data_IF_394404203939
#
_entry.id   IF_394404203939
#
_cell.length_a   1.000
_cell.length_b   1.000
_cell.length_c   1.000
_cell.angle_alpha   90.00
_cell.angle_beta   90.00
_cell.angle_gamma   90.00
#
_symmetry.space_group_name_H-M   'P 1'
#
loop_
_entity.id
_entity.type
_entity.pdbx_description
1 polymer ?
#
# COMPACT_ATOMS: atom_id res chain seq x y z
N UNK A 1 21.52 36.02 6.00
CA UNK A 1 21.59 37.87 5.59
C UNK A 1 22.46 38.30 3.90
N UNK A 2 23.49 37.55 3.96
CA UNK A 2 24.81 38.70 3.23
C UNK A 2 24.56 37.61 1.84
N UNK A 3 24.34 36.06 2.18
CA UNK A 3 24.06 35.38 1.07
C UNK A 3 22.79 35.35 0.59
N UNK A 4 21.70 35.49 1.21
CA UNK A 4 20.39 36.03 0.85
C UNK A 4 20.51 36.95 -0.17
N UNK A 5 20.59 38.34 -0.03
CA UNK A 5 20.49 39.67 -0.73
C UNK A 5 21.70 38.99 -1.53
N UNK A 6 22.53 38.05 -1.62
CA UNK A 6 23.45 37.51 -3.22
C UNK A 6 22.57 37.09 -4.50
N UNK A 7 21.71 35.93 -3.61
CA UNK A 7 21.22 35.24 -4.17
C UNK A 7 20.20 35.94 -4.88
N UNK A 8 18.87 36.94 -4.30
CA UNK A 8 18.24 37.41 -4.16
C UNK A 8 18.70 38.64 -5.64
N UNK A 9 19.70 39.00 -5.73
CA UNK A 9 20.33 40.09 -6.64
C UNK A 9 20.55 39.22 -7.99
N UNK A 10 20.98 37.97 -7.93
CA UNK A 10 21.72 37.27 -9.15
C UNK A 10 20.12 36.60 -9.47
N UNK A 11 19.43 36.01 -8.81
CA UNK A 11 18.28 35.55 -9.10
C UNK A 11 17.05 36.46 -9.98
N UNK A 12 17.16 37.87 -9.69
CA UNK A 12 16.76 38.78 -10.18
C UNK A 12 14.96 38.75 -9.43
N UNK A 13 15.18 38.24 -8.04
CA UNK A 13 13.88 37.99 -7.35
C UNK A 13 13.63 39.61 -6.56
N UNK A 14 12.47 39.91 -6.61
CA UNK A 14 11.84 41.17 -6.28
C UNK A 14 12.04 40.67 -4.30
N UNK A 15 12.24 41.70 -3.53
CA UNK A 15 12.50 41.83 -2.52
C UNK A 15 11.03 41.37 -1.40
N UNK A 16 10.08 42.56 -2.07
CA UNK A 16 9.02 42.59 -1.51
C UNK A 16 8.28 40.75 -1.30
N UNK A 17 8.36 40.16 -2.57
CA UNK A 17 7.97 39.00 -2.63
C UNK A 17 9.06 37.53 -1.84
N UNK A 18 10.23 38.40 -1.91
CA UNK A 18 11.59 37.32 -0.78
C UNK A 18 11.02 37.03 1.05
N UNK A 19 10.36 38.58 1.17
CA UNK A 19 10.01 38.55 2.45
C UNK A 19 8.76 37.85 3.03
N UNK A 20 8.06 37.52 1.99
CA UNK A 20 7.04 36.69 2.49
C UNK A 20 7.07 35.24 2.57
N UNK A 21 8.80 34.74 2.10
CA UNK A 21 8.97 33.33 2.24
C UNK A 21 9.64 32.96 3.82
N UNK A 22 9.08 32.74 4.83
CA UNK A 22 9.87 32.43 6.29
C UNK A 22 10.24 31.08 6.10
N UNK A 23 9.19 30.18 6.32
CA UNK A 23 9.32 28.41 6.32
C UNK A 23 9.77 27.47 5.67
N UNK A 24 9.52 27.54 4.24
CA UNK A 24 9.49 26.55 2.96
C UNK A 24 10.07 27.93 2.09
N UNK A 25 11.55 27.69 2.22
CA UNK A 25 12.62 28.43 1.80
C UNK A 25 12.61 27.64 0.64
N UNK A 26 12.96 27.09 -0.54
CA UNK A 26 13.35 26.11 -1.35
C UNK A 26 15.16 26.75 -1.55
N UNK A 27 15.56 25.51 -1.90
CA UNK A 27 17.03 25.58 -1.55
C UNK A 27 17.30 24.00 -2.66
N UNK A 28 18.14 23.74 -2.77
CA UNK A 28 18.95 22.79 -3.50
C UNK A 28 19.48 21.86 -2.39
N UNK A 29 18.69 20.56 -2.93
CA UNK A 29 19.13 19.56 -2.14
C UNK A 29 20.66 19.15 -1.60
N UNK A 30 20.80 18.99 -0.53
CA UNK A 30 22.23 18.45 0.01
C UNK A 30 22.09 17.20 1.44
N UNK A 31 22.96 16.27 0.15
CA UNK A 31 22.84 14.77 0.97
C UNK A 31 23.35 15.24 2.43
N UNK A 32 24.75 15.65 2.42
CA UNK A 32 25.73 16.10 3.01
C UNK A 32 25.55 16.93 4.58
N UNK A 33 24.24 17.53 4.38
CA UNK A 33 23.69 18.58 5.48
C UNK A 33 22.66 17.81 6.56
N UNK A 34 22.01 16.85 5.99
CA UNK A 34 21.67 15.45 6.88
C UNK A 34 21.94 15.33 8.27
N UNK A 35 21.09 15.14 9.07
CA UNK A 35 21.18 14.88 10.45
C UNK A 35 22.60 15.66 11.17
N UNK A 36 23.14 16.77 10.64
CA UNK A 36 23.96 18.15 10.82
C UNK A 36 23.47 19.45 11.66
N UNK A 37 24.30 20.19 12.34
CA UNK A 37 23.48 21.41 12.23
C UNK A 37 23.12 22.42 11.54
N UNK A 38 24.02 21.88 9.99
CA UNK A 38 23.25 22.71 9.00
C UNK A 38 22.15 22.56 8.32
N UNK A 39 21.47 21.58 8.57
CA UNK A 39 20.20 21.46 8.58
C UNK A 39 19.48 22.27 8.85
N UNK A 40 18.68 23.41 8.67
CA UNK A 40 17.88 24.21 8.93
C UNK A 40 16.92 23.90 8.26
N UNK A 41 15.46 23.97 9.26
CA UNK A 41 14.22 23.66 9.68
C UNK A 41 13.34 24.29 8.21
N UNK A 42 13.78 25.27 8.22
CA UNK A 42 13.05 26.42 7.19
C UNK A 42 13.83 26.01 5.97
N UNK A 43 14.58 25.30 5.62
CA UNK A 43 14.84 25.24 4.13
C UNK A 43 13.71 23.62 3.37
N UNK A 44 13.87 23.91 2.53
CA UNK A 44 12.85 22.79 2.46
C UNK A 44 13.55 22.70 0.61
N UNK A 45 13.32 20.91 0.02
CA UNK A 45 13.39 20.83 -1.53
C UNK A 45 12.55 20.12 -2.10
N UNK A 46 12.55 20.74 -3.19
CA UNK A 46 11.90 19.93 -4.74
C UNK A 46 12.10 18.68 -5.29
N UNK A 47 11.55 17.83 -5.67
CA UNK A 47 12.35 16.43 -6.83
C UNK A 47 10.95 16.41 -7.75
N UNK A 48 11.67 16.73 -8.84
CA UNK A 48 11.00 15.51 -9.96
C UNK A 48 10.31 13.81 -9.64
N UNK A 49 9.69 12.76 -9.89
CA UNK A 49 9.49 12.01 -9.50
C UNK A 49 10.89 11.11 -9.83
N UNK A 50 11.61 10.89 -10.82
CA UNK A 50 13.15 10.42 -11.27
C UNK A 50 13.76 10.85 -9.80
N UNK A 51 13.92 11.65 -9.56
CA UNK A 51 14.73 12.24 -8.83
C UNK A 51 14.32 11.52 -7.22
N UNK A 52 13.43 11.40 -7.05
CA UNK A 52 12.86 11.16 -5.46
C UNK A 52 12.67 9.65 -5.35
N UNK A 53 12.30 9.21 -6.44
CA UNK A 53 12.32 7.45 -6.66
C UNK A 53 14.12 6.75 -6.55
N UNK A 54 14.93 7.72 -6.97
CA UNK A 54 16.35 7.64 -6.42
C UNK A 54 16.60 7.32 -5.15
N UNK A 55 15.81 8.06 -4.51
CA UNK A 55 16.18 8.45 -3.26
C UNK A 55 15.39 7.06 -2.09
N UNK A 56 13.82 7.21 -2.66
CA UNK A 56 13.53 6.20 -2.17
C UNK A 56 13.61 4.65 -2.74
N UNK A 57 15.41 4.31 -2.54
CA UNK A 57 15.45 2.67 -2.85
C UNK A 57 16.18 1.99 -1.16
N UNK A 58 15.86 0.90 -0.90
CA UNK A 58 16.83 0.59 0.04
C UNK A 58 18.11 1.12 0.75
N UNK A 59 18.22 1.10 -0.19
CA UNK A 59 20.24 1.81 -0.30
C UNK A 59 19.65 3.76 -0.09
N UNK A 60 18.98 4.55 0.27
CA UNK A 60 18.66 5.57 0.46
C UNK A 60 17.67 6.08 1.11
N UNK A 61 16.75 4.99 1.37
CA UNK A 61 15.25 5.07 2.40
C UNK A 61 15.67 6.31 3.23
N UNK A 62 15.92 5.64 4.26
CA UNK A 62 16.07 5.67 5.40
C UNK A 62 17.25 6.74 5.65
N UNK A 63 18.00 7.36 4.67
CA UNK A 63 18.59 8.66 4.90
C UNK A 63 17.88 10.10 4.24
N UNK A 64 16.36 10.04 3.18
CA UNK A 64 16.04 10.61 2.82
C UNK A 64 14.67 10.37 3.71
N UNK A 65 14.65 9.82 4.58
CA UNK A 65 13.47 9.57 5.82
C UNK A 65 14.10 10.52 6.53
N UNK A 66 15.39 10.44 7.27
CA UNK A 66 16.06 11.04 8.31
C UNK A 66 16.10 12.63 7.95
N UNK A 67 16.28 12.87 6.64
CA UNK A 67 16.14 14.54 6.17
C UNK A 67 14.41 15.07 6.70
N UNK A 68 13.70 14.12 6.05
CA UNK A 68 11.77 14.48 5.93
C UNK A 68 11.50 14.83 7.75
N UNK A 69 12.42 14.27 8.75
CA UNK A 69 12.19 14.24 10.00
C UNK A 69 12.18 15.81 10.45
N UNK A 70 13.14 16.05 9.75
CA UNK A 70 13.61 17.92 9.98
C UNK A 70 13.46 18.89 9.03
N UNK A 71 13.32 18.59 7.57
CA UNK A 71 12.75 19.79 6.33
C UNK A 71 11.41 18.91 5.71
N UNK A 72 10.71 19.63 4.80
CA UNK A 72 9.84 19.43 3.93
C UNK A 72 10.93 19.01 2.60
N UNK A 73 10.53 17.82 1.78
CA UNK A 73 10.03 17.61 0.51
C UNK A 73 9.20 17.82 -0.04
N UNK A 74 8.86 18.00 -1.14
CA UNK A 74 8.56 18.46 -2.48
C UNK A 74 8.59 17.41 -3.57
N UNK A 75 7.81 16.44 -3.24
CA UNK A 75 7.71 16.09 -5.00
C UNK A 75 6.65 15.82 -6.11
N UNK A 76 6.96 15.51 -7.24
CA UNK A 76 6.03 16.48 -8.36
C UNK A 76 6.04 15.50 -9.43
N UNK A 77 5.14 15.31 -10.11
CA UNK A 77 4.93 14.51 -11.71
C UNK A 77 6.23 14.82 -12.39
N UNK A 78 7.04 13.56 -13.10
CA UNK A 78 8.02 14.20 -13.91
C UNK A 78 7.36 14.97 -15.58
N UNK A 79 7.62 16.01 -16.22
CA UNK A 79 7.33 16.79 -17.43
C UNK A 79 6.63 15.79 -18.62
N UNK A 80 7.15 14.53 -18.68
CA UNK A 80 6.81 13.53 -19.09
C UNK A 80 5.31 13.07 -19.40
N UNK A 81 5.29 12.86 -18.22
CA UNK A 81 3.33 13.16 -18.11
C UNK A 81 2.81 13.62 -18.44
N UNK A 82 2.58 13.95 -19.88
CA UNK A 82 1.62 14.90 -20.67
C UNK A 82 0.04 14.58 -20.85
N UNK A 83 -0.65 13.07 -20.16
CA UNK A 83 -1.84 12.50 -20.00
C UNK A 83 -2.12 12.97 -18.32
N UNK A 84 -1.02 13.72 -17.62
CA UNK A 84 -1.71 14.01 -16.05
C UNK A 84 -1.37 12.75 -15.11
N UNK A 85 -1.02 11.67 -15.87
CA UNK A 85 -1.12 10.37 -14.89
C UNK A 85 -0.36 10.43 -13.85
N UNK A 86 -0.40 10.09 -12.58
CA UNK A 86 -0.15 10.29 -11.40
C UNK A 86 1.33 8.58 -11.12
N UNK A 87 2.11 9.52 -10.50
CA UNK A 87 3.32 8.27 -10.10
C UNK A 87 2.92 7.66 -8.80
N UNK A 88 3.61 6.57 -8.71
CA UNK A 88 3.13 5.87 -6.76
C UNK A 88 3.18 6.82 -5.83
N UNK A 89 2.52 7.10 -4.77
CA UNK A 89 2.97 8.03 -3.66
C UNK A 89 3.49 6.84 -2.68
N UNK A 90 2.88 5.86 -2.58
CA UNK A 90 3.39 5.39 -1.41
C UNK A 90 5.26 4.87 -1.26
N UNK A 91 6.10 4.94 -1.85
CA UNK A 91 7.31 5.07 -1.50
C UNK A 91 7.81 6.62 -0.99
N UNK A 92 7.38 7.60 -1.46
CA UNK A 92 7.58 9.00 -1.33
C UNK A 92 6.99 9.11 0.01
N UNK A 93 5.93 8.55 1.00
CA UNK A 93 5.25 8.72 1.70
C UNK A 93 5.90 7.90 3.00
N UNK A 94 6.60 6.34 2.38
CA UNK A 94 7.02 5.49 3.35
C UNK A 94 8.65 6.09 3.51
N UNK A 95 9.06 6.88 2.97
CA UNK A 95 10.68 8.17 3.04
C UNK A 95 10.13 9.00 3.86
N UNK A 96 8.87 9.50 4.10
CA UNK A 96 8.60 10.25 4.90
C UNK A 96 8.39 12.10 4.60
N UNK A 97 8.18 11.69 2.82
CA UNK A 97 7.65 12.85 1.92
C UNK A 97 6.29 13.13 2.08
N UNK A 98 6.06 14.59 2.45
CA UNK A 98 4.90 15.29 3.11
C UNK A 98 4.68 16.30 1.90
N UNK A 99 4.91 16.67 1.07
CA UNK A 99 4.45 17.64 0.05
C UNK A 99 4.39 16.24 -1.15
N UNK A 100 4.26 15.45 -1.23
CA UNK A 100 3.43 14.77 -2.45
C UNK A 100 2.81 14.96 -3.18
N UNK A 101 3.11 15.68 -4.13
CA UNK A 101 1.99 16.34 -5.68
C UNK A 101 1.71 15.67 -6.23
N UNK A 102 0.25 15.63 -6.34
CA UNK A 102 -0.37 14.47 -7.71
C UNK A 102 -1.37 15.45 -8.40
N UNK A 103 -1.39 14.82 -9.70
CA UNK A 103 -2.76 15.92 -10.71
C UNK A 103 -4.16 15.36 -10.23
N UNK A 104 -4.49 16.27 -9.24
CA UNK A 104 -5.60 15.82 -8.63
C UNK A 104 -7.38 15.90 -10.22
N UNK A 105 -6.80 16.19 -11.10
CA UNK A 105 -7.37 15.96 -12.23
C UNK A 105 -7.55 14.48 -12.53
N UNK A 106 -6.86 13.75 -12.20
CA UNK A 106 -6.82 12.59 -13.06
C UNK A 106 -6.93 11.35 -12.00
N UNK A 107 -8.46 10.21 -11.95
CA UNK A 107 -9.31 9.43 -11.78
C UNK A 107 -8.40 8.45 -11.40
N UNK A 108 -6.73 8.44 -10.98
CA UNK A 108 -6.25 6.81 -11.02
C UNK A 108 -5.63 6.05 -9.77
N UNK A 109 -5.58 5.14 -9.52
CA UNK A 109 -4.83 4.43 -7.83
C UNK A 109 -4.40 5.56 -7.33
N UNK A 110 -2.76 6.19 -7.52
CA UNK A 110 -2.64 7.42 -7.12
C UNK A 110 -3.11 8.37 -6.51
N UNK A 111 -4.32 8.86 -6.75
CA UNK A 111 -5.45 10.10 -6.76
C UNK A 111 -6.05 8.93 -5.39
N UNK A 112 -6.51 7.95 -5.46
CA UNK A 112 -7.60 7.36 -5.07
C UNK A 112 -7.03 6.77 -3.73
N UNK A 113 -5.68 6.39 -3.86
CA UNK A 113 -4.41 6.05 -2.59
C UNK A 113 -4.61 7.74 -1.38
N UNK A 114 -4.26 8.38 -2.50
CA UNK A 114 -4.20 9.99 -1.98
C UNK A 114 -5.69 10.43 -0.79
N UNK A 115 -6.77 10.43 -1.76
CA UNK A 115 -8.08 10.49 -0.79
C UNK A 115 -8.05 9.54 0.56
N UNK A 116 -7.42 8.08 0.22
CA UNK A 116 -7.74 6.93 1.55
C UNK A 116 -6.70 8.07 2.59
N UNK A 117 -5.96 8.12 2.08
CA UNK A 117 -5.01 8.56 3.43
C UNK A 117 -5.09 9.82 4.32
N UNK A 118 -5.85 10.66 3.41
CA UNK A 118 -5.78 11.99 4.01
C UNK A 118 -7.86 11.99 4.57
N UNK A 119 -8.11 10.70 4.70
CA UNK A 119 -9.58 10.17 5.46
C UNK A 119 -9.22 10.11 6.99
N UNK A 120 -7.82 10.00 7.32
CA UNK A 120 -7.21 10.31 8.18
C UNK A 120 -7.13 11.50 8.78
N UNK A 121 -7.22 11.82 10.09
CA UNK A 121 -7.50 13.27 10.48
C UNK A 121 -8.07 14.17 10.32
N UNK A 122 -9.30 13.26 9.98
CA UNK A 122 -11.02 14.20 9.74
C UNK A 122 -10.94 14.86 8.79
N UNK A 123 -10.05 14.34 7.08
CA UNK A 123 -10.20 15.21 6.30
C UNK A 123 -9.50 16.50 6.20
N UNK A 124 -9.05 17.11 7.15
CA UNK A 124 -8.08 18.39 7.21
C UNK A 124 -7.27 18.24 6.49
N UNK A 125 -6.35 17.72 5.58
CA UNK A 125 -5.25 17.58 4.96
C UNK A 125 -3.88 17.32 5.23
N UNK A 126 -3.84 16.75 6.96
CA UNK A 126 -2.80 16.80 7.51
C UNK A 126 -3.27 15.35 8.45
N UNK A 127 -1.99 14.96 8.16
CA UNK A 127 -1.87 13.32 8.95
C UNK A 127 -0.52 13.12 9.56
N UNK A 128 -0.23 12.93 10.66
CA UNK A 128 0.68 12.64 11.79
C UNK A 128 1.36 11.46 11.07
N UNK A 129 2.65 11.71 10.64
CA UNK A 129 3.16 9.99 10.59
C UNK A 129 3.11 8.84 11.84
N UNK A 130 2.93 8.06 11.62
CA UNK A 130 3.33 6.78 12.34
C UNK A 130 4.67 6.79 13.17
N UNK A 131 4.80 6.67 14.57
CA UNK A 131 5.52 7.14 15.56
C UNK A 131 7.05 6.52 15.41
N UNK A 132 6.90 5.37 14.55
CA UNK A 132 7.63 4.29 14.41
C UNK A 132 8.79 5.45 12.75
N UNK A 133 8.21 5.97 12.28
CA UNK A 133 8.78 6.50 11.15
C UNK A 133 9.56 7.68 11.32
N UNK A 134 9.11 8.13 12.83
CA UNK A 134 9.91 9.32 13.42
C UNK A 134 10.95 9.04 14.41
N UNK A 135 11.13 7.16 14.44
CA UNK A 135 12.21 7.23 14.76
C UNK A 135 13.55 6.80 14.15
N UNK A 136 14.48 6.96 14.99
CA UNK A 136 15.92 6.46 13.74
C UNK A 136 16.18 5.56 13.39
N UNK A 137 16.10 4.30 14.13
CA UNK A 137 15.66 2.61 13.82
C UNK A 137 15.33 2.55 12.47
N UNK A 138 14.26 2.80 12.50
CA UNK A 138 13.25 2.83 11.44
C UNK A 138 13.84 2.69 9.94
N UNK A 139 13.94 1.63 9.44
CA UNK A 139 14.04 1.80 7.41
C UNK A 139 12.86 1.17 7.08
N UNK A 140 11.86 1.60 5.74
CA UNK A 140 10.93 1.62 5.60
C UNK A 140 11.28 0.51 4.03
N UNK A 141 12.15 0.12 4.30
CA UNK A 141 12.84 -1.59 3.65
C UNK A 141 13.27 -2.77 4.07
N UNK A 142 13.46 -2.38 5.56
CA UNK A 142 13.85 -3.94 5.89
C UNK A 142 12.88 -3.27 7.48
N UNK A 143 11.56 -4.90 6.81
CA UNK A 143 10.74 -5.25 8.48
C UNK A 143 11.41 -5.55 9.61
N UNK A 144 12.50 -5.77 9.47
CA UNK A 144 13.27 -6.10 10.91
C UNK A 144 13.21 -4.74 11.61
N UNK A 145 13.12 -3.52 11.29
CA UNK A 145 13.19 -2.55 11.94
C UNK A 145 11.91 -1.65 12.38
N UNK A 146 10.98 -2.75 12.26
CA UNK A 146 9.48 -2.42 12.99
C UNK A 146 9.46 -2.54 14.37
N UNK A 147 8.97 -1.76 14.90
CA UNK A 147 8.42 -1.99 16.53
C UNK A 147 6.81 -1.98 16.84
N UNK A 148 6.43 -3.00 15.96
CA UNK A 148 5.11 -2.63 16.02
C UNK A 148 4.57 -4.01 15.86
N UNK A 149 3.43 -4.33 16.51
CA UNK A 149 2.84 -5.80 16.05
C UNK A 149 2.31 -6.42 14.82
N UNK A 150 2.89 -7.01 13.69
CA UNK A 150 2.00 -7.80 12.64
C UNK A 150 0.37 -8.08 13.07
N UNK A 151 -0.27 -8.10 12.04
CA UNK A 151 -1.48 -8.30 12.21
C UNK A 151 -2.02 -9.76 11.11
N UNK A 152 -2.50 -10.04 10.80
CA UNK A 152 -3.30 -11.05 9.77
C UNK A 152 -4.54 -10.49 9.70
N UNK A 153 -5.09 -10.36 8.47
CA UNK A 153 -6.49 -10.23 7.82
C UNK A 153 -7.04 -11.28 7.10
N UNK A 154 -8.22 -11.94 8.05
CA UNK A 154 -8.84 -12.69 7.29
C UNK A 154 -10.25 -12.58 6.78
N UNK A 155 -10.07 -12.15 5.46
CA UNK A 155 -11.43 -11.35 4.63
C UNK A 155 -12.08 -12.39 3.85
N UNK A 156 -13.10 -12.55 3.41
CA UNK A 156 -14.52 -13.35 2.95
C UNK A 156 -15.22 -11.93 1.63
N UNK A 157 -15.24 -11.97 0.76
CA UNK A 157 -15.86 -11.16 0.04
C UNK A 157 -17.27 -11.83 -0.17
N UNK A 158 -18.44 -11.63 0.28
CA UNK A 158 -19.45 -12.36 -0.09
C UNK A 158 -20.28 -12.20 -1.15
N UNK A 159 -20.73 -10.92 -1.45
CA UNK A 159 -21.67 -10.55 -2.44
C UNK A 159 -21.28 -8.77 -2.76
N UNK A 160 -22.13 -8.51 -3.16
CA UNK A 160 -22.19 -7.20 -3.86
C UNK A 160 -23.77 -6.84 -3.84
N UNK A 161 -24.08 -5.59 -3.97
CA UNK A 161 -25.35 -4.65 -4.51
C UNK A 161 -24.99 -3.85 -5.70
N UNK A 162 -26.41 -3.17 -6.43
CA UNK A 162 -26.25 -2.44 -7.29
C UNK A 162 -25.13 -1.85 -7.79
N UNK A 163 -23.98 -2.87 -8.35
CA UNK A 163 -22.70 -2.79 -9.24
C UNK A 163 -23.07 -1.38 -10.44
N UNK A 164 -21.87 -0.33 -10.36
CA UNK A 164 -22.63 0.22 -11.44
C UNK A 164 -22.44 -0.18 -13.18
N UNK A 165 -22.75 -0.08 -14.21
CA UNK A 165 -22.76 -0.50 -15.86
C UNK A 165 -22.06 0.44 -16.52
N UNK A 166 -21.26 -0.42 -17.08
CA UNK A 166 -20.78 0.19 -18.23
C UNK A 166 -21.18 0.06 -19.59
N UNK A 167 -22.02 0.95 -19.96
CA UNK A 167 -22.89 0.24 -21.65
C UNK A 167 -23.54 -0.34 -21.92
N UNK A 168 -23.79 -1.19 -21.90
CA UNK A 168 -25.67 -1.65 -22.52
C UNK A 168 -25.68 -3.02 -22.39
N UNK A 169 -24.46 -4.09 -21.65
CA UNK A 169 -24.67 -5.16 -21.40
C UNK A 169 -24.31 -5.65 -19.45
N UNK A 170 -24.98 -6.84 -19.43
CA UNK A 170 -25.25 -7.13 -18.17
C UNK A 170 -23.35 -7.04 -17.65
N UNK A 171 -22.86 -6.58 -16.69
CA UNK A 171 -21.70 -6.88 -16.56
C UNK A 171 -21.29 -8.74 -15.60
N UNK A 172 -20.08 -8.76 -15.88
CA UNK A 172 -19.53 -10.04 -15.02
C UNK A 172 -18.39 -9.14 -14.42
N UNK A 173 -18.78 -9.33 -13.09
CA UNK A 173 -18.23 -9.13 -12.16
C UNK A 173 -17.66 -9.57 -11.18
N UNK A 174 -15.99 -9.61 -10.66
CA UNK A 174 -15.14 -10.06 -9.80
C UNK A 174 -14.88 -8.56 -8.86
N UNK A 175 -14.03 -9.39 -8.02
CA UNK A 175 -13.39 -8.37 -6.54
C UNK A 175 -12.09 -8.14 -6.70
N UNK A 176 -11.21 -7.62 -7.14
CA UNK A 176 -9.44 -7.59 -6.59
C UNK A 176 -9.44 -6.80 -5.25
N UNK A 177 -8.77 -7.73 -4.34
CA UNK A 177 -8.41 -6.88 -2.70
C UNK A 177 -6.99 -6.95 -3.03
N UNK A 178 -6.15 -5.81 -2.62
CA UNK A 178 -5.31 -5.25 -3.00
C UNK A 178 -4.91 -4.71 -1.33
N UNK A 179 -3.63 -5.23 -0.87
CA UNK A 179 -2.83 -4.42 0.63
C UNK A 179 -1.93 -3.70 -0.59
N UNK A 180 -2.16 -2.24 -0.01
CA UNK A 180 -1.16 -1.05 -0.77
C UNK A 180 -0.27 -0.83 0.57
N UNK A 181 1.09 -0.94 0.74
CA UNK A 181 2.25 -0.14 1.50
C UNK A 181 3.19 -0.33 1.82
N UNK A 182 4.11 -1.49 2.42
CA UNK A 182 5.42 -1.53 2.01
C UNK A 182 5.22 -2.68 1.17
N UNK A 183 6.64 -2.81 0.14
CA UNK A 183 7.19 -3.97 -0.54
C UNK A 183 6.81 -5.12 -0.14
N UNK A 184 7.31 -5.19 1.22
CA UNK A 184 6.81 -6.50 1.96
C UNK A 184 5.58 -6.92 2.33
N UNK A 185 4.45 -6.07 2.58
CA UNK A 185 3.64 -5.80 2.75
C UNK A 185 2.86 -6.22 1.17
N UNK A 186 2.68 -5.49 0.49
CA UNK A 186 2.12 -5.11 -0.46
C UNK A 186 1.91 -6.77 -1.20
N UNK A 187 0.09 -7.05 -1.53
CA UNK A 187 -0.49 -7.99 -2.09
C UNK A 187 -1.98 -8.20 -2.83
N UNK A 188 -1.80 -8.90 -3.69
CA UNK A 188 -3.29 -8.88 -4.28
C UNK A 188 -3.87 -10.02 -4.87
N UNK A 189 -5.10 -10.04 -4.36
CA UNK A 189 -6.20 -11.22 -4.52
C UNK A 189 -7.09 -10.88 -5.15
N UNK A 190 -7.65 -11.86 -6.15
CA UNK A 190 -9.10 -11.57 -6.94
C UNK A 190 -10.23 -13.07 -6.29
N UNK A 191 -11.25 -12.46 -6.49
CA UNK A 191 -12.82 -13.48 -6.08
C UNK A 191 -12.69 -14.00 -7.80
N UNK A 192 -13.42 -14.82 -7.86
CA UNK A 192 -14.00 -15.98 -9.27
C UNK A 192 -14.98 -14.59 -10.42
N UNK A 193 -15.08 -15.07 -11.31
CA UNK A 193 -16.01 -13.96 -11.92
C UNK A 193 -17.24 -14.59 -11.76
N UNK A 194 -18.70 -13.28 -11.93
CA UNK A 194 -20.02 -14.09 -11.52
C UNK A 194 -20.34 -13.05 -13.04
N UNK A 195 -20.51 -14.30 -13.78
CA UNK A 195 -21.65 -14.04 -15.14
C UNK A 195 -22.90 -13.17 -15.35
N UNK A 196 -22.80 -12.23 -15.80
CA UNK A 196 -24.27 -11.47 -16.04
C UNK A 196 -25.16 -10.70 -14.88
N UNK A 197 -24.41 -10.84 -13.83
CA UNK A 197 -24.55 -10.40 -12.46
C UNK A 197 -24.34 -8.94 -11.85
N UNK A 198 -24.93 -7.91 -12.17
CA UNK A 198 -24.26 -6.39 -11.26
C UNK A 198 -25.06 -5.95 -10.32
N UNK A 199 -26.40 -7.00 -9.98
CA UNK A 199 -27.48 -6.18 -9.37
C UNK A 199 -27.64 -6.77 -8.13
N UNK A 200 -26.75 -8.15 -7.72
CA UNK A 200 -26.67 -8.71 -6.48
C UNK A 200 -25.74 -10.28 -6.80
N UNK A 201 -24.78 -9.90 -7.18
CA UNK A 201 -23.71 -10.80 -7.21
C UNK A 201 -22.93 -11.48 -5.83
N UNK A 202 -22.80 -12.95 -5.86
CA UNK A 202 -22.14 -13.59 -4.18
C UNK A 202 -20.97 -14.35 -4.53
N UNK A 203 -19.94 -14.50 -4.33
CA UNK A 203 -18.45 -14.86 -3.88
C UNK A 203 -18.09 -15.79 -2.66
N UNK A 204 -19.65 -16.62 -1.69
CA UNK A 204 -18.90 -16.84 -0.91
C UNK A 204 -18.35 -17.99 -0.88
N UNK A 205 -17.16 -18.74 -1.60
CA UNK A 205 -16.46 -19.53 -1.61
C UNK A 205 -14.86 -19.31 -1.41
N UNK A 206 -14.78 -18.07 -1.63
CA UNK A 206 -13.32 -17.92 -1.33
C UNK A 206 -12.55 -17.28 -0.07
N UNK A 207 -11.47 -17.52 1.00
CA UNK A 207 -11.47 -16.74 2.26
C UNK A 207 -9.89 -16.24 1.30
N UNK A 208 -9.41 -14.68 1.76
CA UNK A 208 -8.37 -13.83 1.43
C UNK A 208 -7.94 -13.83 3.11
N UNK A 209 -6.57 -14.46 2.98
CA UNK A 209 -5.29 -13.97 3.98
C UNK A 209 -4.25 -13.42 3.91
N UNK A 210 -4.01 -12.05 4.18
CA UNK A 210 -3.41 -11.06 4.49
C UNK A 210 -2.18 -10.96 5.70
N UNK A 211 -1.19 -11.23 6.04
CA UNK A 211 -0.31 -10.92 7.04
C UNK A 211 0.42 -9.64 6.32
N UNK A 212 0.30 -8.55 7.23
CA UNK A 212 0.62 -7.00 7.72
C UNK A 212 1.58 -6.98 8.69
N UNK A 213 2.83 -6.44 8.33
CA UNK A 213 4.00 -6.64 9.06
C UNK A 213 4.07 -5.02 10.09
N UNK A 214 3.69 -3.92 8.69
CA UNK A 214 3.19 -2.43 8.86
C UNK A 214 2.01 -2.33 9.12
N UNK A 215 1.16 -2.47 9.73
CA UNK A 215 -0.19 -2.05 10.03
C UNK A 215 -0.65 -0.55 10.10
N UNK A 216 1.19 0.02 10.55
CA UNK A 216 0.88 1.85 10.50
C UNK A 216 0.76 2.34 9.40
N UNK A 217 1.10 2.00 8.41
CA UNK A 217 0.95 1.92 7.08
C UNK A 217 0.46 1.21 5.90
N UNK A 218 -0.46 1.04 6.16
CA UNK A 218 -1.00 0.17 5.11
C UNK A 218 -2.43 0.67 4.79
N UNK A 219 -2.87 0.13 3.25
CA UNK A 219 -4.32 0.28 2.70
C UNK A 219 -4.35 -1.01 2.53
N UNK A 220 -5.83 -1.18 2.85
CA UNK A 220 -6.85 -2.45 2.13
C UNK A 220 -7.72 -2.04 1.19
N UNK A 221 -7.32 -2.06 -0.02
CA UNK A 221 -7.84 -1.15 -1.52
C UNK A 221 -8.75 -2.94 -1.62
N UNK A 222 -10.64 -2.20 -2.07
CA UNK A 222 -11.30 -3.00 -3.03
C UNK A 222 -11.33 -2.13 -4.19
N UNK A 223 -11.06 -3.38 -5.17
CA UNK A 223 -11.47 -3.02 -6.90
C UNK A 223 -12.57 -3.93 -7.29
N UNK A 224 -13.35 -3.45 -8.08
CA UNK A 224 -14.86 -4.24 -8.68
C UNK A 224 -14.37 -4.17 -10.08
N UNK A 225 -14.15 -4.65 -11.08
CA UNK A 225 -14.44 -4.90 -12.36
C UNK A 225 -15.18 -5.60 -12.61
N UNK A 226 -15.11 -5.75 -13.92
CA UNK A 226 -16.18 -5.77 -15.08
C UNK A 226 -15.14 -6.97 -16.28
N UNK A 227 -15.50 -8.54 -16.39
CA UNK A 227 -14.64 -8.87 -17.31
C UNK A 227 -15.59 -8.62 -18.65
N UNK A 228 -14.87 -8.56 -19.63
CA UNK A 228 -15.70 -8.17 -21.36
C UNK A 228 -15.56 -9.33 -21.96
N UNK A 229 -16.13 -9.31 -23.48
CA UNK A 229 -16.23 -10.59 -23.74
C UNK A 229 -14.85 -11.12 -24.59
N UNK A 230 -13.57 -10.28 -24.31
CA UNK A 230 -12.13 -10.54 -24.62
C UNK A 230 -11.32 -10.84 -23.20
N UNK A 231 -11.95 -11.04 -22.18
CA UNK A 231 -11.28 -10.98 -21.05
C UNK A 231 -10.42 -10.09 -20.47
N UNK A 232 -10.72 -8.72 -21.30
CA UNK A 232 -10.35 -7.51 -20.36
C UNK A 232 -11.27 -7.39 -19.20
N UNK A 233 -10.44 -6.75 -18.25
CA UNK A 233 -10.67 -6.27 -16.97
C UNK A 233 -10.95 -5.14 -17.09
N UNK A 234 -11.94 -4.41 -16.92
CA UNK A 234 -13.15 -3.47 -16.96
C UNK A 234 -13.26 -2.44 -15.64
N UNK A 235 -12.95 -1.24 -15.21
CA UNK A 235 -13.16 -1.23 -14.11
C UNK A 235 -14.37 -0.32 -13.64
N UNK A 236 -14.93 -0.90 -12.58
CA UNK A 236 -16.57 -0.62 -12.20
C UNK A 236 -16.07 0.34 -10.66
N UNK A 237 -15.60 0.09 -9.99
CA UNK A 237 -15.56 0.82 -8.79
C UNK A 237 -14.45 0.44 -7.89
N UNK A 238 -14.52 1.42 -6.84
CA UNK A 238 -13.73 0.90 -5.78
C UNK A 238 -13.74 1.69 -4.64
N UNK A 239 -13.35 0.81 -3.47
CA UNK A 239 -12.89 1.49 -2.34
C UNK A 239 -11.54 1.42 -1.13
N UNK A 240 -10.95 2.32 -0.84
CA UNK A 240 -10.27 2.06 -0.33
C UNK A 240 -9.83 2.76 1.35
N UNK A 241 -9.47 2.04 2.07
CA UNK A 241 -9.22 2.77 3.41
C UNK A 241 -7.77 2.36 4.00
N UNK A 242 -7.25 2.86 5.06
CA UNK A 242 -6.20 3.16 6.23
C UNK A 242 -6.54 1.54 6.75
N UNK A 243 -5.86 0.37 6.71
CA UNK A 243 -5.40 -0.09 7.71
C UNK A 243 -6.40 -0.58 9.14
N UNK A 244 -5.88 0.90 9.63
CA UNK A 244 -6.28 0.88 10.93
C UNK A 244 -7.28 1.92 11.30
N UNK A 245 -8.48 2.26 10.13
CA UNK A 245 -9.70 2.08 10.61
C UNK A 245 -10.54 0.70 10.31
N UNK A 246 -10.07 -0.03 9.61
CA UNK A 246 -10.79 -1.38 9.53
C UNK A 246 -11.27 -1.52 11.04
N UNK A 247 -12.48 -2.01 11.00
CA UNK A 247 -13.92 -3.00 11.89
C UNK A 247 -13.90 -4.36 11.62
N UNK A 248 -13.46 -5.35 12.85
CA UNK A 248 -14.29 -6.57 12.09
C UNK A 248 -15.94 -7.10 12.06
N UNK A 249 -16.12 -7.64 12.05
CA UNK A 249 -17.54 -8.62 11.41
C UNK A 249 -18.11 -8.59 10.13
N UNK A 250 -19.25 -9.02 9.83
CA UNK A 250 -19.73 -8.32 8.85
C UNK A 250 -19.97 -6.66 8.60
N UNK A 251 -19.63 -6.20 7.50
CA UNK A 251 -19.64 -4.68 7.09
C UNK A 251 -19.78 -4.67 5.78
N UNK A 252 -20.66 -3.70 5.81
CA UNK A 252 -21.14 -3.21 4.30
C UNK A 252 -19.77 -1.89 4.05
N UNK A 253 -19.30 -2.55 2.72
CA UNK A 253 -18.20 -1.76 1.64
C UNK A 253 -18.69 -0.39 0.83
N UNK A 254 -19.32 0.48 1.39
CA UNK A 254 -19.77 1.25 0.17
C UNK A 254 -18.37 1.62 -0.69
N UNK A 255 -19.25 1.50 -2.11
CA UNK A 255 -18.45 2.00 -3.28
C UNK A 255 -18.52 3.07 -4.28
N UNK A 256 -16.99 3.61 -4.89
CA UNK A 256 -16.98 5.28 -5.23
C UNK A 256 -16.53 4.63 -6.96
N UNK A 257 -16.65 6.01 -7.74
CA UNK A 257 -16.52 5.97 -8.99
C UNK A 257 -15.30 6.33 -9.06
N UNK A 258 -14.72 6.38 -9.90
CA UNK A 258 -12.58 6.50 -10.25
C UNK A 258 -12.56 7.71 -9.66
N UNK A 259 -13.38 8.68 -9.78
CA UNK A 259 -12.86 9.98 -9.04
C UNK A 259 -12.92 10.00 -7.35
N UNK A 260 -13.54 9.05 -6.82
CA UNK A 260 -13.67 8.58 -5.19
C UNK A 260 -14.68 9.69 -4.85
N UNK A 261 -15.97 9.77 -5.92
CA UNK A 261 -17.37 9.78 -5.50
C UNK A 261 -18.11 8.26 -5.00
N UNK A 262 -19.13 8.81 -3.74
CA UNK A 262 -19.82 7.74 -3.67
C UNK A 262 -20.99 7.44 -4.91
N UNK A 263 -21.16 5.96 -4.83
CA UNK A 263 -21.95 5.33 -5.96
C UNK A 263 -23.22 5.01 -5.35
N UNK A 264 -24.57 5.36 -5.44
CA UNK A 264 -25.59 5.18 -5.36
C UNK A 264 -25.97 3.90 -4.68
N UNK A 265 -26.31 3.35 -4.13
CA UNK A 265 -26.54 1.72 -3.26
C UNK A 265 -25.43 1.04 -3.63
N UNK A 266 -24.26 1.41 -4.30
CA UNK A 266 -23.77 0.44 -4.83
C UNK A 266 -22.40 -0.03 -3.51
N UNK A 267 -22.02 -1.43 -3.17
CA UNK A 267 -21.76 -2.22 -1.80
C UNK A 267 -20.89 -3.33 -2.24
N UNK A 268 -20.26 -3.74 -1.55
CA UNK A 268 -20.05 -4.39 -0.61
C UNK A 268 -20.26 -5.24 0.25
N UNK A 269 -20.79 -6.36 0.49
CA UNK A 269 -20.64 -7.30 1.34
C UNK A 269 -19.24 -7.96 2.23
N UNK A 270 -18.92 -7.64 2.83
CA UNK A 270 -17.64 -8.62 3.47
C UNK A 270 -18.12 -9.25 4.85
N UNK A 271 -17.17 -10.44 5.05
CA UNK A 271 -16.83 -10.31 6.59
C UNK A 271 -15.14 -10.15 6.57
N UNK A 272 -15.05 -9.57 7.66
CA UNK A 272 -13.46 -9.37 7.89
C UNK A 272 -13.29 -9.18 9.84
N UNK A 273 -11.78 -10.51 9.80
CA UNK A 273 -11.41 -10.32 11.23
C UNK A 273 -10.16 -10.04 11.24
N UNK A 274 -9.69 -9.67 11.89
CA UNK A 274 -8.32 -8.65 12.44
C UNK A 274 -7.74 -9.75 13.74
N UNK A 275 -6.30 -10.24 13.76
CA UNK A 275 -5.96 -10.67 14.78
C UNK A 275 -4.24 -10.63 15.12
N UNK A 276 -4.02 -10.49 15.87
CA UNK A 276 -2.44 -10.63 16.17
C UNK A 276 -1.97 -11.59 15.48
N UNK A 277 -1.06 -11.39 14.83
CA UNK A 277 -0.24 -12.64 13.91
C UNK A 277 0.87 -13.24 14.46
N UNK A 278 0.94 -12.86 15.30
CA UNK A 278 2.17 -14.08 16.16
C UNK A 278 1.54 -14.54 17.29
N UNK A 279 -0.04 -14.52 17.93
CA UNK A 279 -0.63 -14.95 19.09
C UNK A 279 -1.62 -16.32 18.11
N UNK A 280 -1.78 -15.98 17.02
CA UNK A 280 -2.86 -17.26 16.03
C UNK A 280 -2.07 -18.02 15.65
N UNK A 281 -0.76 -18.05 15.44
CA UNK A 281 0.13 -19.23 14.78
C UNK A 281 0.79 -20.23 16.18
N UNK A 282 0.67 -21.11 16.39
CA UNK A 282 1.55 -21.94 16.96
C UNK A 282 3.40 -21.44 16.99
N UNK A 283 4.02 -21.14 17.88
CA UNK A 283 5.49 -20.11 17.76
C UNK A 283 6.14 -20.06 16.67
N UNK A 284 6.06 -21.41 16.15
CA UNK A 284 6.98 -21.55 14.54
C UNK A 284 6.57 -21.64 13.72
N UNK A 285 4.74 -21.48 13.32
CA UNK A 285 4.23 -21.58 12.16
C UNK A 285 4.09 -20.07 11.31
N UNK A 286 4.07 -19.13 11.66
CA UNK A 286 3.73 -17.99 11.58
C UNK A 286 5.66 -17.45 10.62
N UNK A 287 6.52 -17.61 11.66
CA UNK A 287 7.73 -17.59 11.53
C UNK A 287 8.65 -18.22 10.68
N UNK A 288 8.02 -19.84 10.39
CA UNK A 288 8.66 -20.60 9.00
C UNK A 288 7.94 -19.88 7.55
N UNK A 289 6.77 -19.13 7.33
CA UNK A 289 6.13 -18.77 6.46
C UNK A 289 6.69 -17.31 6.11
N UNK A 290 7.10 -16.84 7.00
CA UNK A 290 7.96 -15.56 7.22
C UNK A 290 9.28 -15.71 6.47
N UNK A 291 10.04 -16.56 6.73
CA UNK A 291 11.30 -17.71 6.27
C UNK A 291 11.06 -17.60 5.03
N UNK A 292 10.16 -18.48 4.39
CA UNK A 292 9.94 -18.68 2.70
C UNK A 292 9.77 -17.58 2.26
N UNK A 293 8.56 -16.39 2.72
CA UNK A 293 8.49 -15.74 1.90
C UNK A 293 9.66 -14.73 1.66
N UNK A 294 10.79 -14.69 2.80
CA UNK A 294 12.06 -13.88 2.32
C UNK A 294 12.74 -14.75 1.32
N UNK A 295 12.98 -15.61 1.78
CA UNK A 295 13.88 -17.13 0.46
C UNK A 295 13.32 -16.58 -0.49
N UNK A 296 12.00 -16.94 -0.75
CA UNK A 296 10.81 -16.85 -1.81
C UNK A 296 11.86 -15.13 -2.81
N UNK A 297 11.78 -14.10 -1.88
CA UNK A 297 11.84 -13.06 -2.49
C UNK A 297 12.99 -12.70 -3.18
N UNK A 298 14.23 -13.02 -2.32
CA UNK A 298 15.74 -13.45 -2.54
C UNK A 298 15.86 -14.10 -3.64
N UNK A 299 15.43 -15.30 -3.71
CA UNK A 299 15.28 -15.77 -4.96
C UNK A 299 14.91 -15.59 -6.39
N UNK A 300 13.96 -14.66 -6.49
CA UNK A 300 13.17 -13.83 -7.33
C UNK A 300 14.63 -12.87 -7.34
N UNK A 301 14.94 -12.19 -7.13
CA UNK A 301 16.00 -10.83 -6.79
C UNK A 301 16.78 -11.78 -7.83
N UNK A 302 17.08 -12.86 -7.13
CA UNK A 302 18.58 -13.55 -7.83
C UNK A 302 18.42 -14.03 -8.81
N UNK A 303 17.20 -14.66 -9.56
CA UNK A 303 17.05 -14.92 -10.26
C UNK A 303 16.82 -14.03 -11.83
N UNK A 304 16.07 -12.70 -11.52
CA UNK A 304 15.71 -11.44 -12.20
C UNK A 304 17.51 -10.92 -12.71
N UNK A 305 18.15 -11.17 -11.67
CA UNK A 305 19.61 -10.77 -12.12
C UNK A 305 20.19 -11.31 -12.94
N UNK A 306 20.40 -12.58 -12.45
CA UNK A 306 21.02 -13.73 -13.88
C UNK A 306 20.35 -13.68 -14.98
N UNK A 307 19.11 -13.53 -15.19
CA UNK A 307 18.24 -13.30 -16.56
C UNK A 307 18.69 -12.05 -17.27
N UNK A 308 19.39 -10.96 -16.62
CA UNK A 308 19.50 -9.65 -17.21
C UNK A 308 20.90 -10.16 -17.52
N UNK A 309 21.88 -11.02 -16.78
CA UNK A 309 22.94 -10.77 -17.37
C UNK A 309 23.57 -11.95 -18.24
N UNK A 310 22.52 -12.15 -19.06
CA UNK A 310 22.06 -13.30 -19.55
C UNK A 310 22.91 -15.02 -19.15
N UNK A 311 23.52 -15.24 -18.22
CA UNK A 311 23.93 -16.57 -17.64
C UNK A 311 22.82 -17.55 -17.97
N UNK A 312 22.80 -18.18 -19.23
CA UNK A 312 22.17 -19.88 -19.39
C UNK A 312 23.57 -20.78 -18.48
N UNK A 313 23.86 -20.65 -17.80
CA UNK A 313 24.99 -21.90 -17.27
C UNK A 313 23.46 -22.80 -15.97
N UNK A 314 24.34 -23.44 -15.61
CA UNK A 314 23.74 -24.76 -14.64
C UNK A 314 23.47 -24.20 -13.00
N UNK A 315 24.28 -22.86 -12.61
CA UNK A 315 23.31 -21.82 -11.66
C UNK A 315 22.54 -21.70 -11.50
N UNK A 316 21.83 -20.94 -12.73
CA UNK A 316 20.44 -20.48 -12.99
C UNK A 316 19.86 -21.60 -13.14
N UNK A 317 19.47 -22.72 -13.84
CA UNK A 317 18.72 -23.39 -13.44
C UNK A 317 18.87 -24.06 -11.98
N UNK A 318 19.24 -24.51 -11.34
CA UNK A 318 19.40 -24.41 -10.23
C UNK A 318 18.92 -23.56 -8.87
N UNK A 319 19.03 -22.31 -9.45
CA UNK A 319 18.54 -21.14 -8.67
C UNK A 319 16.87 -21.16 -8.76
N UNK A 320 16.67 -21.25 -10.16
CA UNK A 320 15.34 -21.44 -10.33
C UNK A 320 14.35 -22.97 -9.66
N UNK A 321 15.10 -23.62 -9.67
CA UNK A 321 14.46 -25.11 -8.99
C UNK A 321 14.22 -25.20 -7.46
N UNK A 322 15.49 -24.31 -7.16
CA UNK A 322 15.35 -23.42 -5.42
C UNK A 322 14.09 -22.87 -5.59
N UNK A 323 13.81 -22.09 -6.51
CA UNK A 323 12.69 -20.93 -6.27
C UNK A 323 11.29 -21.75 -6.24
N UNK A 324 11.39 -22.33 -7.23
CA UNK A 324 9.97 -23.60 -7.13
C UNK A 324 9.75 -24.26 -6.00
N UNK A 325 11.06 -24.71 -5.58
CA UNK A 325 10.53 -26.32 -4.14
C UNK A 325 10.04 -25.08 -3.24
N UNK A 326 10.75 -23.95 -3.13
CA UNK A 326 10.12 -22.84 -1.66
C UNK A 326 8.97 -22.40 -2.08
N UNK A 327 8.80 -21.83 -2.97
CA UNK A 327 7.32 -21.56 -3.61
C UNK A 327 6.12 -22.53 -2.89
N UNK A 328 6.17 -23.46 -3.65
CA UNK A 328 5.58 -25.28 -3.19
C UNK A 328 5.36 -24.84 -2.21
N UNK A 329 6.66 -25.10 -1.14
CA UNK A 329 6.31 -25.87 0.47
C UNK A 329 5.84 -24.16 0.99
N UNK A 330 6.14 -22.86 0.79
CA UNK A 330 5.64 -21.79 1.11
C UNK A 330 4.00 -21.84 1.11
N UNK A 331 3.29 -22.25 -0.41
CA UNK A 331 2.14 -22.76 -0.52
C UNK A 331 1.77 -23.73 0.40
N UNK A 332 2.13 -24.78 0.18
CA UNK A 332 1.38 -25.83 1.32
C UNK A 332 1.50 -25.39 2.71
N UNK A 333 2.22 -24.42 3.41
CA UNK A 333 2.33 -24.18 4.82
C UNK A 333 1.47 -22.71 4.88
N UNK A 334 0.97 -22.16 3.63
CA UNK A 334 -0.05 -21.45 3.85
C UNK A 334 -1.27 -21.33 3.49
N UNK A 335 -1.28 -23.19 2.80
CA UNK A 335 -3.14 -23.48 2.79
C UNK A 335 -2.97 -24.35 3.82
N UNK A 336 -1.79 -25.08 4.94
CA UNK A 336 -2.34 -26.02 6.40
C UNK A 336 -2.89 -24.44 7.23
N UNK A 337 -1.68 -23.24 7.22
CA UNK A 337 -2.52 -22.21 7.97
C UNK A 337 -3.90 -21.96 7.75
N UNK A 338 -4.23 -21.54 6.34
CA UNK A 338 -5.60 -21.05 6.45
C UNK A 338 -6.73 -21.97 6.58
N UNK A 339 -6.27 -23.30 6.47
CA UNK A 339 -7.21 -24.33 6.90
C UNK A 339 -7.80 -24.39 8.85
N UNK A 340 -5.96 -24.01 9.18
CA UNK A 340 -6.52 -24.08 10.63
C UNK A 340 -7.37 -22.87 11.74
N UNK A 341 -6.90 -21.63 10.61
CA UNK A 341 -7.54 -20.37 10.93
C UNK A 341 -9.27 -20.70 11.09
N UNK A 342 -9.73 -21.73 9.55
CA UNK A 342 -10.81 -22.07 9.51
C UNK A 342 -11.59 -22.53 10.23
N UNK A 343 -10.99 -24.09 10.11
CA UNK A 343 -11.09 -24.89 11.78
C UNK A 343 -11.57 -24.13 13.02
N UNK A 344 -10.53 -23.05 13.56
CA UNK A 344 -10.53 -22.30 14.93
C UNK A 344 -11.96 -21.54 14.75
N UNK A 345 -11.97 -20.96 13.50
CA UNK A 345 -13.64 -19.98 13.44
C UNK A 345 -14.89 -20.86 13.32
N UNK A 346 -14.76 -22.32 12.98
CA UNK A 346 -15.91 -23.19 13.09
C UNK A 346 -15.75 -23.61 14.39
N UNK A 347 -14.95 -24.26 15.45
CA UNK A 347 -15.02 -24.22 16.73
C UNK A 347 -15.62 -23.26 17.31
N UNK A 348 -15.30 -21.85 17.44
CA UNK A 348 -15.60 -20.67 18.00
C UNK A 348 -17.28 -20.57 18.05
N UNK A 349 -17.69 -20.63 16.81
CA UNK A 349 -18.79 -20.67 16.71
C UNK A 349 -19.84 -21.68 17.20
N UNK A 350 -19.15 -22.64 17.35
CA UNK A 350 -20.07 -23.72 17.74
C UNK A 350 -20.21 -23.36 19.41
N UNK A 351 -18.90 -23.41 19.94
CA UNK A 351 -19.09 -22.94 21.25
C UNK A 351 -19.69 -21.67 22.24
N UNK A 352 -20.15 -20.99 20.97
CA UNK A 352 -21.04 -19.88 21.11
C UNK A 352 -22.22 -20.00 21.15
N UNK A 353 -22.68 -21.08 20.19
CA UNK A 353 -24.14 -21.76 19.84
C UNK A 353 -24.28 -22.45 21.04
N UNK A 354 -23.42 -23.05 21.86
CA UNK A 354 -23.97 -24.67 22.51
C UNK A 354 -23.96 -23.35 24.18
N UNK A 355 -23.34 -22.18 24.32
CA UNK A 355 -23.05 -21.12 25.52
C UNK A 355 -24.65 -20.43 25.13
N UNK A 356 -25.46 -20.05 24.41
CA UNK A 356 -26.26 -19.59 24.21
C UNK A 356 -27.41 -20.37 24.51
N UNK A 357 -27.32 -21.40 24.41
CA UNK A 357 -28.67 -23.04 24.73
C UNK A 357 -28.50 -23.04 26.22
N UNK A 358 -27.47 -22.67 26.72
CA UNK A 358 -27.27 -23.27 28.13
C UNK A 358 -27.99 -21.71 28.90
N UNK A 359 -27.95 -20.59 28.65
CA UNK A 359 -28.29 -19.73 28.99
C UNK A 359 -29.70 -19.83 28.83
#
# INVERSE_FOLDING_TARGET
MQEEKQMERRKKIAVELSDLVVYCRPVPFSEDKIGTERACYRDMSSFPETKAEKLATHARGKRFLQYNRRQLSRVYPKGQRLDSSNYDPLPMWLCGSQLVALNFQTPDKPMQLNQALFMLGGGSGYVLQPDIMREDLFDPFDKNTLLVEPITIQLQVLGARHLPKNGRSIVCPFVEVEICGTDYDNCKCKTDVVADNGLNPVWVQKQFVFDIHNPTFSFLRFTVFEEDMFSDPNFLAHATYPVRLLRTGYRSVPLKNSYNEELELAALLVHIEIVNAKEEDDDNLYTSIQRLRDRTSELTTKVSLMERSGSADMSYQQSVEELRATQDQLSELVEARNLRLMEKKKKGKLRQQVAAKRS
#
